data_IF_317486191546
#
_entry.id   IF_317486191546
#
_cell.length_a   1.000
_cell.length_b   1.000
_cell.length_c   1.000
_cell.angle_alpha   90.00
_cell.angle_beta   90.00
_cell.angle_gamma   90.00
#
_symmetry.space_group_name_H-M   'P 1'
#
loop_
_entity.id
_entity.type
_entity.pdbx_description
1 polymer ?
#
# COMPACT_ATOMS: atom_id res chain seq x y z
N UNK A 1 -7.23 -47.20 -40.20
CA UNK A 1 -6.92 -47.22 -38.43
C UNK A 1 -6.82 -45.65 -37.85
N UNK A 2 -8.30 -45.71 -37.44
CA UNK A 2 -8.72 -44.68 -36.54
C UNK A 2 -7.99 -44.48 -35.43
N UNK A 3 -6.74 -43.87 -34.54
CA UNK A 3 -6.46 -43.70 -33.48
C UNK A 3 -7.11 -43.44 -32.53
N UNK A 4 -8.10 -43.71 -31.53
CA UNK A 4 -8.69 -43.35 -30.64
C UNK A 4 -8.29 -42.66 -29.91
N UNK A 5 -8.47 -41.41 -30.09
CA UNK A 5 -8.07 -39.89 -29.34
C UNK A 5 -9.13 -39.57 -28.00
N UNK A 6 -9.85 -40.80 -27.74
CA UNK A 6 -10.71 -40.89 -26.45
C UNK A 6 -10.31 -41.25 -25.28
N UNK A 7 -9.37 -41.78 -25.26
CA UNK A 7 -8.37 -42.65 -24.06
C UNK A 7 -7.69 -41.38 -22.94
N UNK A 8 -7.32 -40.10 -23.28
CA UNK A 8 -6.47 -39.52 -22.98
C UNK A 8 -7.16 -38.42 -21.54
N UNK A 9 -8.27 -38.19 -22.41
CA UNK A 9 -9.05 -37.01 -21.29
C UNK A 9 -9.50 -37.88 -20.19
N UNK A 10 -9.67 -38.99 -20.35
CA UNK A 10 -10.42 -39.82 -19.24
C UNK A 10 -9.05 -40.16 -17.79
N UNK A 11 -7.87 -40.09 -18.23
CA UNK A 11 -6.92 -40.35 -16.50
C UNK A 11 -7.08 -38.95 -16.30
N UNK A 12 -7.06 -37.42 -17.39
CA UNK A 12 -6.80 -36.38 -17.32
C UNK A 12 -7.88 -35.80 -16.06
N UNK A 13 -9.03 -36.21 -16.28
CA UNK A 13 -9.92 -35.76 -15.43
C UNK A 13 -10.07 -36.66 -14.07
N UNK A 14 -9.81 -37.59 -13.68
CA UNK A 14 -9.90 -38.86 -12.55
C UNK A 14 -8.88 -38.15 -11.92
N UNK A 15 -7.29 -37.67 -12.41
CA UNK A 15 -6.02 -37.06 -11.99
C UNK A 15 -6.57 -35.94 -11.31
N UNK A 16 -7.38 -34.66 -11.87
CA UNK A 16 -7.60 -33.69 -12.03
C UNK A 16 -9.05 -33.72 -10.68
N UNK A 17 -9.91 -34.43 -10.54
CA UNK A 17 -11.27 -35.00 -9.73
C UNK A 17 -10.13 -35.55 -8.27
N UNK A 18 -9.13 -36.34 -8.64
CA UNK A 18 -8.66 -36.85 -7.17
C UNK A 18 -7.98 -35.38 -6.73
N UNK A 19 -7.36 -34.51 -7.37
CA UNK A 19 -6.81 -33.38 -6.95
C UNK A 19 -7.77 -32.43 -6.17
N UNK A 20 -8.54 -32.43 -6.46
CA UNK A 20 -9.66 -31.66 -6.02
C UNK A 20 -10.13 -32.40 -5.19
N UNK A 21 -10.13 -33.60 -5.14
CA UNK A 21 -11.40 -34.26 -3.85
C UNK A 21 -9.80 -34.26 -2.51
N UNK A 22 -8.62 -34.52 -2.85
CA UNK A 22 -7.75 -34.53 -1.55
C UNK A 22 -7.61 -32.96 -1.43
N UNK A 23 -7.82 -31.66 -2.33
CA UNK A 23 -8.08 -30.33 -1.56
C UNK A 23 -9.01 -30.20 -0.48
N UNK A 24 -10.17 -30.92 -1.14
CA UNK A 24 -11.54 -30.74 -0.61
C UNK A 24 -11.42 -31.31 0.69
N UNK A 25 -10.83 -32.36 1.09
CA UNK A 25 -10.64 -33.44 1.90
C UNK A 25 -9.85 -33.12 3.18
N UNK A 26 -9.62 -31.55 3.66
CA UNK A 26 -9.39 -30.72 4.17
C UNK A 26 -7.64 -30.34 4.43
N UNK A 27 -7.20 -30.62 3.25
CA UNK A 27 -5.62 -30.73 3.15
C UNK A 27 -5.81 -29.39 3.11
N UNK A 28 -6.61 -28.10 2.32
CA UNK A 28 -6.86 -26.59 2.16
C UNK A 28 -6.82 -25.99 3.43
N UNK A 29 -7.84 -26.50 4.60
CA UNK A 29 -8.42 -26.02 5.29
C UNK A 29 -7.52 -25.86 6.18
N UNK A 30 -6.81 -27.23 6.36
CA UNK A 30 -5.57 -27.38 7.59
C UNK A 30 -4.43 -26.80 6.85
N UNK A 31 -3.91 -26.60 5.65
CA UNK A 31 -3.16 -25.89 5.63
C UNK A 31 -3.25 -23.74 5.95
N UNK A 32 -4.49 -23.83 5.44
CA UNK A 32 -5.34 -22.29 6.12
C UNK A 32 -4.79 -21.73 7.68
N UNK A 33 -5.32 -22.93 7.97
CA UNK A 33 -5.64 -22.55 9.79
C UNK A 33 -3.93 -23.25 9.95
N UNK A 34 -2.98 -23.53 9.39
CA UNK A 34 -1.94 -23.62 10.22
C UNK A 34 -0.79 -22.13 9.73
N UNK A 35 -1.37 -21.90 8.35
CA UNK A 35 -1.16 -20.29 8.05
C UNK A 35 -1.60 -19.08 9.06
N UNK A 36 -3.00 -19.60 9.51
CA UNK A 36 -3.39 -18.57 10.25
C UNK A 36 -3.29 -18.69 11.75
N UNK A 37 -3.08 -19.56 12.63
CA UNK A 37 -2.06 -20.15 13.63
C UNK A 37 -0.78 -19.13 13.83
N UNK A 38 -0.14 -19.26 13.01
CA UNK A 38 1.41 -18.54 13.03
C UNK A 38 1.11 -17.15 12.85
N UNK A 39 -0.05 -16.62 12.79
CA UNK A 39 -0.35 -14.54 13.00
C UNK A 39 -0.34 -14.48 14.61
N UNK A 40 0.30 -14.92 14.91
CA UNK A 40 -0.07 -13.75 16.03
C UNK A 40 0.16 -12.44 15.99
N UNK A 41 -1.33 -11.58 16.06
CA UNK A 41 -2.33 -11.13 15.10
C UNK A 41 -1.06 -9.80 15.62
N UNK A 42 0.12 -9.21 14.97
CA UNK A 42 -0.15 -8.24 13.99
C UNK A 42 -0.84 -7.40 13.41
N UNK A 43 -1.53 -6.47 13.91
CA UNK A 43 -2.49 -5.90 12.63
C UNK A 43 -1.74 -5.09 11.83
N UNK A 44 -1.97 -5.38 10.24
CA UNK A 44 -0.71 -4.55 9.69
C UNK A 44 -1.64 -2.99 9.46
N UNK A 45 -1.01 -2.12 9.31
CA UNK A 45 -1.79 -0.70 9.19
C UNK A 45 -1.31 -0.07 7.99
N UNK A 46 -2.28 -0.06 7.02
CA UNK A 46 -1.73 0.69 5.46
C UNK A 46 -2.50 1.69 5.26
N UNK A 47 -1.72 2.78 4.94
CA UNK A 47 -2.36 4.65 4.86
C UNK A 47 -2.21 4.22 3.58
N UNK A 48 -3.24 4.92 2.58
CA UNK A 48 -3.07 4.79 1.01
C UNK A 48 -3.61 6.58 1.11
N UNK A 49 -2.50 7.29 -0.09
CA UNK A 49 -2.88 8.66 -0.08
C UNK A 49 -2.67 9.03 -2.00
N UNK A 50 -4.37 9.14 -1.89
CA UNK A 50 -4.64 9.12 -3.58
C UNK A 50 -4.50 10.91 -3.84
N UNK A 51 -3.46 11.01 -4.70
CA UNK A 51 -3.05 12.27 -5.66
C UNK A 51 -3.74 12.65 -6.47
N UNK A 52 -4.91 13.89 -6.71
CA UNK A 52 -5.37 14.58 -8.24
C UNK A 52 -6.30 15.59 -7.97
N UNK A 53 -5.76 16.81 -8.22
CA UNK A 53 -6.16 17.68 -8.36
C UNK A 53 -6.80 18.44 -7.24
N UNK A 54 -7.38 19.97 -7.20
CA UNK A 54 -7.97 20.27 -5.87
C UNK A 54 -8.37 19.74 -4.62
N UNK A 55 -7.85 18.21 -4.58
CA UNK A 55 -8.41 17.56 -3.30
C UNK A 55 -7.08 17.52 -2.29
N UNK A 56 -6.22 17.77 -2.67
CA UNK A 56 -4.83 17.55 -2.56
C UNK A 56 -4.64 18.37 -0.75
N UNK A 57 -5.49 19.69 -0.79
CA UNK A 57 -5.58 20.48 0.56
C UNK A 57 -6.27 19.57 1.60
N UNK A 58 -7.12 18.75 0.93
CA UNK A 58 -8.08 17.99 1.97
C UNK A 58 -7.10 17.09 3.00
N UNK A 59 -6.42 16.49 1.40
CA UNK A 59 -5.44 15.30 1.98
C UNK A 59 -4.15 15.44 2.67
N UNK A 60 -3.48 17.18 2.25
CA UNK A 60 -2.93 17.96 3.46
C UNK A 60 -3.27 18.18 4.86
N UNK A 61 -4.62 18.29 4.87
CA UNK A 61 -4.43 19.03 6.14
C UNK A 61 -5.31 17.58 7.04
N UNK A 62 -5.76 16.66 6.28
CA UNK A 62 -6.16 15.23 7.41
C UNK A 62 -4.63 14.77 7.21
N UNK A 63 -3.71 14.63 6.72
CA UNK A 63 -2.26 14.24 6.88
C UNK A 63 -1.87 14.91 8.34
N UNK A 64 -1.66 16.33 8.04
CA UNK A 64 -1.20 16.59 9.54
C UNK A 64 -1.98 16.46 10.66
N UNK A 65 -3.17 16.41 10.72
CA UNK A 65 -4.39 16.31 11.40
C UNK A 65 -3.99 14.66 12.37
N UNK A 66 -3.66 13.65 11.54
CA UNK A 66 -3.21 12.59 11.88
C UNK A 66 -2.08 12.31 12.71
N UNK A 67 -1.08 13.09 11.99
CA UNK A 67 0.35 13.17 12.84
C UNK A 67 0.23 13.80 13.98
N UNK A 68 -1.16 14.96 14.37
CA UNK A 68 -1.30 15.81 15.39
C UNK A 68 -1.64 14.39 16.77
N UNK A 69 -3.12 13.80 16.26
CA UNK A 69 -3.15 13.55 16.61
C UNK A 69 -2.71 11.70 17.09
N UNK A 70 -1.24 11.17 16.55
CA UNK A 70 -0.39 10.40 16.86
C UNK A 70 0.43 10.81 17.82
N UNK A 71 1.10 12.14 18.08
CA UNK A 71 1.78 12.55 18.98
C UNK A 71 0.76 12.73 20.40
N UNK A 72 -0.48 13.00 20.09
CA UNK A 72 -1.50 13.72 21.11
C UNK A 72 -1.95 12.12 22.32
N UNK A 73 -2.23 10.77 21.36
CA UNK A 73 -2.07 9.62 21.84
C UNK A 73 -1.05 9.00 22.22
N UNK A 74 0.46 9.28 21.67
CA UNK A 74 1.55 8.53 21.98
C UNK A 74 2.03 9.45 23.39
N UNK A 75 2.16 11.07 23.29
CA UNK A 75 2.66 11.85 24.52
C UNK A 75 4.02 11.99 23.84
N UNK A 76 4.40 11.66 22.06
CA UNK A 76 5.53 12.03 21.86
C UNK A 76 5.65 12.81 21.04
N UNK A 77 6.57 13.87 20.78
CA UNK A 77 6.42 14.76 19.61
C UNK A 77 7.01 14.54 18.27
N UNK A 78 8.45 13.25 19.00
CA UNK A 78 9.15 12.96 17.75
C UNK A 78 8.09 11.74 16.85
N UNK A 79 6.92 11.08 17.35
CA UNK A 79 6.36 9.95 16.73
C UNK A 79 6.00 11.10 15.05
N UNK A 80 6.39 10.02 14.56
CA UNK A 80 5.68 10.16 13.10
C UNK A 80 5.03 8.88 12.23
N UNK A 81 4.15 9.37 11.22
CA UNK A 81 2.95 8.78 10.68
C UNK A 81 3.60 7.64 10.38
N UNK A 82 5.05 7.19 9.86
CA UNK A 82 5.72 6.30 9.24
C UNK A 82 5.83 4.91 10.49
N UNK A 83 6.10 5.40 11.68
CA UNK A 83 6.36 4.84 12.90
C UNK A 83 5.19 3.87 13.22
N UNK A 84 4.04 4.15 12.74
CA UNK A 84 2.28 3.72 13.14
C UNK A 84 2.12 3.05 11.52
N UNK A 85 2.76 2.79 10.67
CA UNK A 85 2.14 2.35 9.24
C UNK A 85 3.10 1.62 8.81
N UNK A 86 2.82 0.28 8.24
CA UNK A 86 3.53 -0.79 8.22
C UNK A 86 3.50 -0.30 6.44
N UNK A 87 3.07 0.04 5.71
CA UNK A 87 2.80 0.40 4.27
C UNK A 87 1.85 1.73 4.26
N UNK A 88 2.83 2.68 3.14
CA UNK A 88 2.06 3.82 3.03
C UNK A 88 2.24 3.64 1.69
N UNK A 89 0.99 3.95 0.90
CA UNK A 89 0.60 4.01 -0.64
C UNK A 89 0.14 5.38 -1.38
N UNK A 90 0.81 5.68 -2.09
CA UNK A 90 0.13 7.22 -2.85
C UNK A 90 0.39 7.16 -4.41
N UNK A 91 -0.20 7.84 -5.12
CA UNK A 91 -0.74 8.18 -6.74
C UNK A 91 -0.22 9.36 -6.65
N UNK A 92 0.39 10.17 -7.62
CA UNK A 92 0.61 11.19 -8.07
C UNK A 92 1.45 11.98 -6.96
N UNK A 93 0.23 13.27 -6.24
CA UNK A 93 1.68 14.18 -5.40
C UNK A 93 1.28 13.40 -4.32
N UNK A 94 0.39 12.36 -3.89
CA UNK A 94 -0.09 11.58 -2.74
C UNK A 94 1.54 10.29 -2.81
N UNK A 95 1.84 9.67 -3.77
CA UNK A 95 3.45 9.36 -3.85
C UNK A 95 4.71 10.07 -3.42
N UNK A 96 4.13 11.33 -3.63
CA UNK A 96 5.32 12.31 -3.49
C UNK A 96 5.42 12.09 -1.43
N UNK A 97 4.20 12.65 -0.82
CA UNK A 97 4.03 12.50 -0.02
C UNK A 97 4.25 10.92 0.62
N UNK A 98 3.97 9.96 0.13
CA UNK A 98 4.82 8.53 0.71
C UNK A 98 5.87 8.77 0.65
N UNK A 99 6.41 8.77 -0.46
CA UNK A 99 8.06 8.93 -0.69
C UNK A 99 8.77 9.44 0.39
N UNK A 100 8.19 10.89 0.88
CA UNK A 100 8.70 12.20 2.18
C UNK A 100 8.50 11.28 3.25
N UNK A 101 7.46 10.78 3.80
CA UNK A 101 7.17 10.30 4.88
C UNK A 101 8.38 9.12 4.90
N UNK A 102 8.19 8.29 3.96
CA UNK A 102 8.65 6.97 4.25
C UNK A 102 10.50 7.22 4.03
N UNK A 103 11.15 8.68 3.66
CA UNK A 103 12.41 9.18 3.84
C UNK A 103 13.07 9.06 4.95
N UNK A 104 14.56 8.09 5.22
CA UNK A 104 14.77 8.12 6.41
C UNK A 104 16.11 8.85 6.51
N UNK A 105 16.21 9.57 7.68
CA UNK A 105 17.25 10.34 8.22
C UNK A 105 18.53 9.90 8.40
N UNK A 106 18.40 8.32 8.46
CA UNK A 106 19.74 7.48 8.33
C UNK A 106 19.99 7.01 10.03
N UNK A 107 19.40 7.11 10.84
CA UNK A 107 19.01 6.62 12.44
C UNK A 107 17.91 5.94 11.92
N UNK A 108 17.01 5.45 10.80
CA UNK A 108 16.21 4.26 10.75
C UNK A 108 14.46 5.61 10.72
N UNK A 109 14.52 6.44 10.79
CA UNK A 109 13.45 7.68 10.95
C UNK A 109 13.24 8.39 10.15
N UNK A 110 11.80 8.68 10.32
CA UNK A 110 11.46 9.56 8.76
C UNK A 110 11.81 11.19 9.10
N UNK A 111 12.69 11.63 8.08
CA UNK A 111 13.26 12.98 8.37
C UNK A 111 12.47 14.24 8.50
N UNK A 112 11.05 14.01 7.39
CA UNK A 112 10.14 15.08 7.58
C UNK A 112 8.99 14.67 8.29
N UNK A 113 8.32 15.63 9.20
CA UNK A 113 7.00 15.97 9.71
C UNK A 113 5.92 16.10 8.26
N UNK A 114 4.78 15.32 9.02
CA UNK A 114 3.84 15.65 7.54
C UNK A 114 3.44 17.40 7.55
N UNK A 115 3.82 18.25 8.64
CA UNK A 115 3.66 19.50 8.21
C UNK A 115 4.51 19.86 7.24
N UNK A 116 5.63 20.19 7.13
CA UNK A 116 6.95 19.89 6.59
C UNK A 116 6.57 19.93 5.41
N UNK A 117 6.61 18.54 5.02
CA UNK A 117 6.14 18.13 3.74
C UNK A 117 4.89 18.95 3.27
N UNK A 118 3.71 18.52 3.74
CA UNK A 118 3.11 19.48 3.04
C UNK A 118 3.34 20.86 3.01
N UNK A 119 4.07 21.51 3.57
CA UNK A 119 4.46 23.26 3.06
C UNK A 119 5.96 22.84 1.95
N UNK A 120 6.18 21.78 1.64
CA UNK A 120 7.37 21.58 0.49
C UNK A 120 6.59 21.31 -0.22
N UNK A 121 5.71 20.60 -0.37
CA UNK A 121 5.20 20.47 -1.65
C UNK A 121 4.15 21.44 -1.96
N UNK A 122 3.61 22.17 -1.21
CA UNK A 122 2.56 23.31 -1.89
C UNK A 122 3.65 24.61 -2.30
N UNK A 123 4.98 25.04 -2.07
CA UNK A 123 5.91 25.71 -2.42
C UNK A 123 6.07 25.21 -3.53
N UNK A 124 6.69 24.13 -4.15
CA UNK A 124 7.09 23.39 -5.16
C UNK A 124 5.91 23.47 -6.43
N UNK A 125 4.35 23.05 -6.39
CA UNK A 125 3.02 23.56 -6.85
C UNK A 125 2.72 24.89 -7.42
N UNK A 126 3.22 25.59 -6.13
CA UNK A 126 3.11 27.18 -6.47
C UNK A 126 3.92 27.47 -7.61
N UNK A 127 4.97 26.95 -8.20
CA UNK A 127 5.85 27.08 -9.31
C UNK A 127 4.64 26.70 -10.06
N UNK A 128 4.23 27.46 -11.00
CA UNK A 128 3.35 27.00 -12.33
C UNK A 128 4.57 25.78 -13.09
N UNK A 129 4.03 25.31 -13.27
CA UNK A 129 4.63 24.01 -14.32
C UNK A 129 4.30 24.67 -15.70
N UNK A 130 5.30 25.49 -16.12
CA UNK A 130 5.19 26.44 -17.22
C UNK A 130 5.64 25.60 -18.45
N UNK A 131 4.11 25.04 -18.95
CA UNK A 131 3.83 24.40 -20.18
C UNK A 131 3.72 25.33 -21.34
N UNK A 132 3.48 27.00 -21.21
CA UNK A 132 3.79 27.93 -21.91
C UNK A 132 4.63 27.92 -22.72
N UNK A 133 5.74 26.57 -23.23
CA UNK A 133 6.61 26.95 -24.05
C UNK A 133 6.08 26.29 -25.45
N UNK A 134 5.07 25.53 -25.42
CA UNK A 134 4.60 24.74 -26.58
C UNK A 134 3.05 25.30 -27.67
N UNK A 135 2.80 26.80 -26.99
CA UNK A 135 1.75 27.23 -27.70
C UNK A 135 2.08 28.94 -27.69
N UNK A 136 3.62 29.08 -28.47
CA UNK A 136 3.36 30.36 -29.12
C UNK A 136 3.18 30.47 -30.37
N UNK A 137 2.02 31.17 -30.75
CA UNK A 137 2.23 31.62 -32.61
C UNK A 137 3.19 31.79 -33.65
#
# INVERSE_FOLDING_TARGET
MSCDRRRSNGYRAKLEAAIEQSLSNGYRAKLEQKWLHHCEAKKTRIISIDGGGTTDIVAEAALIHLEDQIRAKTGDSHSRIADFFDIIAGTGIGALFAAMLTADDGDGRSLFTAREIVKFVTEKQSKPFNICWIIAP
#
